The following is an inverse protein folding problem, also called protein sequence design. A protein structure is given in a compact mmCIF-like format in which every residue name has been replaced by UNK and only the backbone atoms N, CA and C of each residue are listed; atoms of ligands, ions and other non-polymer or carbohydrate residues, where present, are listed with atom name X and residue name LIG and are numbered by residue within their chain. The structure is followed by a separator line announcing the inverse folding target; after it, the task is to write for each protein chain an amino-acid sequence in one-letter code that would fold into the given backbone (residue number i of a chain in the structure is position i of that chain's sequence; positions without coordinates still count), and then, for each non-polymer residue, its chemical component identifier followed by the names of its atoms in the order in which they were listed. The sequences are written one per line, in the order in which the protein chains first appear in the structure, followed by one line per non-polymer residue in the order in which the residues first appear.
data_IF_936233040367
#
_entry.id   IF_936233040367
#
_cell.length_a   1.000
_cell.length_b   1.000
_cell.length_c   1.000
_cell.angle_alpha   90.00
_cell.angle_beta   90.00
_cell.angle_gamma   90.00
#
_symmetry.space_group_name_H-M   'P 1'
#
loop_
_entity.id
_entity.type
_entity.pdbx_description
1 polymer ?
#
# COMPACT_ATOMS: atom_id res chain seq x y z
N UNK A 1 20.86 -59.29 -25.93
CA UNK A 1 20.80 -58.43 -24.95
C UNK A 1 19.77 -58.06 -24.21
N UNK A 2 19.53 -58.60 -23.56
CA UNK A 2 17.61 -58.84 -23.12
C UNK A 2 17.30 -58.41 -22.00
N UNK A 3 16.26 -57.59 -22.27
CA UNK A 3 15.54 -56.24 -21.19
C UNK A 3 15.07 -57.01 -20.55
N UNK A 4 15.64 -57.65 -19.50
CA UNK A 4 14.78 -58.19 -18.29
C UNK A 4 13.53 -57.47 -17.19
N UNK A 5 12.61 -57.35 -16.99
CA UNK A 5 11.53 -57.01 -16.32
C UNK A 5 11.43 -57.54 -14.57
N UNK A 6 11.88 -56.74 -13.97
CA UNK A 6 11.78 -56.80 -12.54
C UNK A 6 10.62 -56.51 -11.88
N UNK A 7 9.23 -57.40 -11.63
CA UNK A 7 7.99 -56.76 -10.69
C UNK A 7 9.02 -56.60 -9.05
N UNK A 8 8.14 -55.91 -8.92
CA UNK A 8 8.17 -55.35 -7.46
C UNK A 8 6.57 -55.69 -6.69
N UNK A 9 6.45 -56.70 -6.28
CA UNK A 9 5.11 -57.01 -5.54
C UNK A 9 5.26 -56.02 -3.93
N UNK A 10 3.63 -55.73 -3.31
CA UNK A 10 3.69 -55.60 -2.23
C UNK A 10 3.75 -56.10 -0.90
N UNK A 11 4.34 -55.62 -0.10
CA UNK A 11 4.35 -56.03 1.71
C UNK A 11 3.19 -55.34 2.39
N UNK A 12 2.61 -55.88 3.38
CA UNK A 12 1.33 -55.81 4.11
C UNK A 12 1.56 -54.78 5.33
N UNK A 13 0.45 -53.87 5.45
CA UNK A 13 0.28 -52.67 6.12
C UNK A 13 0.51 -53.59 7.75
N UNK A 14 0.94 -52.68 8.37
CA UNK A 14 1.06 -53.05 10.28
C UNK A 14 0.20 -51.77 10.24
N UNK A 15 -1.13 -52.03 11.09
CA UNK A 15 -2.08 -51.20 12.06
C UNK A 15 -1.33 -50.86 13.21
N UNK A 16 -1.75 -49.71 13.39
CA UNK A 16 -1.34 -49.07 14.74
C UNK A 16 -2.41 -49.41 15.61
N UNK A 17 -1.73 -49.42 17.06
CA UNK A 17 -2.08 -49.72 18.14
C UNK A 17 -3.15 -48.75 18.68
N UNK A 18 -4.06 -48.66 19.34
CA UNK A 18 -4.82 -47.76 20.07
C UNK A 18 -4.51 -47.77 21.72
N UNK A 19 -3.84 -46.52 21.74
CA UNK A 19 -3.67 -46.00 22.92
C UNK A 19 -4.68 -45.08 23.27
N UNK A 20 -5.22 -45.62 24.51
CA UNK A 20 -6.05 -44.62 25.31
C UNK A 20 -5.56 -43.44 26.09
N UNK A 21 -6.49 -42.40 25.65
CA UNK A 21 -6.25 -41.20 26.04
C UNK A 21 -7.20 -40.74 27.32
N UNK A 22 -7.05 -40.63 28.76
CA UNK A 22 -7.52 -40.34 29.78
C UNK A 22 -8.09 -39.37 29.58
N UNK A 23 -9.94 -38.70 29.26
CA UNK A 23 -10.11 -37.39 29.82
C UNK A 23 -10.30 -37.22 31.24
N UNK A 24 -9.53 -36.57 31.62
CA UNK A 24 -9.44 -35.27 32.77
C UNK A 24 -10.34 -33.92 32.60
N UNK A 25 -11.83 -33.50 32.52
CA UNK A 25 -12.51 -32.78 32.75
C UNK A 25 -12.14 -31.52 34.03
N UNK A 26 -11.90 -30.56 33.57
CA UNK A 26 -11.92 -30.10 35.33
C UNK A 26 -13.04 -28.51 34.75
N UNK A 27 -14.27 -29.00 35.29
CA UNK A 27 -15.47 -27.81 35.30
C UNK A 27 -14.87 -26.60 36.06
N UNK A 28 -15.02 -25.26 36.01
CA UNK A 28 -15.23 -24.44 36.46
C UNK A 28 -15.72 -23.08 36.03
N UNK A 29 -16.93 -22.66 36.80
CA UNK A 29 -17.98 -21.52 36.27
C UNK A 29 -17.76 -20.31 35.99
N UNK A 30 -18.00 -19.87 35.36
CA UNK A 30 -18.60 -18.50 35.19
C UNK A 30 -18.54 -17.97 36.50
N UNK A 31 -17.93 -16.54 36.43
CA UNK A 31 -18.80 -15.50 37.70
C UNK A 31 -18.87 -13.95 36.45
N UNK A 32 -20.00 -13.29 36.48
CA UNK A 32 -19.94 -11.85 35.94
C UNK A 32 -19.63 -11.00 37.04
N UNK A 33 -19.34 -9.62 37.05
CA UNK A 33 -20.68 -8.60 37.46
C UNK A 33 -20.94 -7.69 36.78
N UNK A 34 -22.08 -7.27 36.23
CA UNK A 34 -23.06 -5.82 36.01
C UNK A 34 -22.52 -4.94 37.16
N UNK A 35 -22.03 -3.51 36.95
CA UNK A 35 -22.74 -2.58 36.27
C UNK A 35 -21.39 -1.27 36.92
N UNK A 36 -21.60 0.19 35.95
CA UNK A 36 -22.64 0.83 36.28
C UNK A 36 -22.25 2.58 35.30
N UNK A 37 -23.08 3.32 34.62
CA UNK A 37 -23.41 4.38 34.59
C UNK A 37 -22.36 5.77 34.01
N UNK A 38 -22.70 6.14 33.40
CA UNK A 38 -22.35 7.91 33.43
C UNK A 38 -21.27 8.36 33.17
N UNK A 39 -21.43 8.96 31.69
CA UNK A 39 -21.77 10.52 31.65
C UNK A 39 -21.65 11.25 30.45
N UNK A 40 -22.46 11.21 29.23
CA UNK A 40 -22.49 12.45 28.11
C UNK A 40 -22.29 13.90 28.99
N UNK A 41 -21.18 14.48 27.45
CA UNK A 41 -21.45 15.80 27.38
C UNK A 41 -21.35 16.05 25.86
N UNK A 42 -22.65 16.33 25.40
CA UNK A 42 -22.66 17.26 24.17
C UNK A 42 -22.09 18.46 24.14
N UNK A 43 -21.51 18.90 23.30
CA UNK A 43 -21.98 20.38 22.95
C UNK A 43 -21.33 20.50 21.65
N UNK A 44 -22.56 21.06 21.06
CA UNK A 44 -23.15 21.99 20.18
C UNK A 44 -22.28 22.45 18.53
N UNK A 45 -23.20 22.00 17.57
CA UNK A 45 -23.31 22.46 16.02
C UNK A 45 -23.47 23.48 16.38
N UNK A 46 -22.72 24.26 14.88
CA UNK A 46 -23.25 25.15 14.10
C UNK A 46 -21.98 25.99 13.31
N UNK A 47 -21.74 26.49 12.35
CA UNK A 47 -22.06 26.11 11.27
C UNK A 47 -21.26 26.33 9.97
N UNK A 48 -20.74 26.10 8.74
CA UNK A 48 -20.03 26.30 7.88
C UNK A 48 -19.87 27.17 7.05
N UNK A 49 -19.22 28.70 6.93
CA UNK A 49 -19.65 29.46 5.67
C UNK A 49 -18.55 29.11 4.48
N UNK A 50 -19.55 28.95 3.33
CA UNK A 50 -19.09 29.19 2.04
C UNK A 50 -18.42 30.35 1.45
N UNK A 51 -17.74 30.18 1.01
CA UNK A 51 -17.18 31.66 0.03
C UNK A 51 -18.16 31.30 -1.81
N UNK A 52 -18.68 32.29 -1.86
CA UNK A 52 -18.76 32.13 -3.16
C UNK A 52 -18.47 33.38 -3.83
N UNK A 53 -17.48 33.74 -4.94
CA UNK A 53 -17.06 34.69 -5.09
C UNK A 53 -18.30 35.74 -6.60
N UNK A 54 -18.72 36.53 -6.12
CA UNK A 54 -18.66 37.39 -7.41
C UNK A 54 -19.51 38.56 -6.48
N UNK A 55 -18.63 39.74 -6.40
CA UNK A 55 -18.67 40.85 -6.11
C UNK A 55 -18.53 42.34 -7.20
N UNK A 56 -19.58 42.20 -7.81
CA UNK A 56 -19.36 43.06 -8.87
C UNK A 56 -19.47 45.10 -8.69
N UNK A 57 -18.40 45.40 -8.77
CA UNK A 57 -18.58 47.27 -8.82
C UNK A 57 -18.25 47.52 -10.36
N UNK A 58 -18.74 47.92 -10.98
CA UNK A 58 -18.47 49.00 -11.27
C UNK A 58 -18.96 50.38 -11.89
N UNK A 59 -18.89 51.49 -11.53
CA UNK A 59 -19.43 52.92 -11.56
C UNK A 59 -18.90 53.67 -13.06
N UNK A 60 -19.77 54.03 -13.72
CA UNK A 60 -19.50 55.28 -14.26
C UNK A 60 -21.13 55.80 -14.72
N UNK A 61 -20.89 57.15 -14.67
CA UNK A 61 -22.43 58.01 -14.72
C UNK A 61 -22.55 59.04 -16.57
N UNK A 62 -23.71 58.82 -16.76
CA UNK A 62 -24.04 59.62 -17.96
C UNK A 62 -23.00 60.81 -18.38
N UNK A 63 -23.30 61.08 -19.80
CA UNK A 63 -23.13 62.05 -20.55
C UNK A 63 -23.40 61.79 -21.99
N UNK A 64 -24.36 62.64 -22.78
CA UNK A 64 -25.16 63.13 -23.47
C UNK A 64 -24.99 62.99 -25.63
N UNK A 65 -25.47 63.20 -26.05
CA UNK A 65 -25.66 62.84 -27.56
C UNK A 65 -25.32 64.32 -28.41
N UNK A 66 -24.92 64.09 -29.58
CA UNK A 66 -24.74 64.50 -30.91
C UNK A 66 -24.46 64.09 -31.75
N UNK A 67 -25.68 64.39 -33.30
CA UNK A 67 -25.44 64.23 -34.31
C UNK A 67 -24.42 64.73 -35.16
N UNK A 68 -23.42 64.47 -36.66
CA UNK A 68 -24.06 64.50 -37.48
C UNK A 68 -23.16 64.02 -38.53
N UNK A 69 -23.59 62.96 -39.23
CA UNK A 69 -23.13 63.17 -41.05
C UNK A 69 -21.68 62.75 -41.54
N UNK A 70 -21.56 62.41 -42.36
CA UNK A 70 -20.77 61.94 -43.56
C UNK A 70 -19.47 61.98 -44.03
N UNK A 71 -18.89 60.70 -44.11
CA UNK A 71 -17.90 60.47 -45.22
C UNK A 71 -17.52 59.14 -45.33
N UNK A 72 -17.55 58.68 -46.74
CA UNK A 72 -17.51 56.87 -46.36
C UNK A 72 -15.84 56.97 -46.66
N UNK A 73 -15.01 56.24 -45.92
CA UNK A 73 -13.93 55.31 -46.23
C UNK A 73 -14.00 54.35 -46.43
N UNK A 74 -13.09 53.43 -47.51
CA UNK A 74 -13.52 51.93 -47.25
C UNK A 74 -12.19 51.57 -46.59
N UNK A 75 -13.05 50.45 -45.25
CA UNK A 75 -12.46 49.85 -44.50
C UNK A 75 -12.41 48.45 -45.60
N UNK A 76 -10.70 48.69 -45.51
CA UNK A 76 -10.13 46.84 -45.95
C UNK A 76 -10.66 46.28 -44.45
N UNK A 77 -11.66 44.73 -45.48
CA UNK A 77 -12.31 44.06 -44.04
C UNK A 77 -10.96 43.56 -43.93
N UNK A 78 -10.87 43.28 -42.66
CA UNK A 78 -9.23 42.70 -41.77
C UNK A 78 -10.40 41.15 -41.87
N UNK A 79 -9.92 39.93 -42.23
CA UNK A 79 -10.14 38.77 -42.28
C UNK A 79 -10.99 38.31 -41.08
N UNK A 80 -12.11 38.51 -41.33
CA UNK A 80 -12.83 38.03 -39.95
C UNK A 80 -11.85 36.85 -38.95
N UNK A 81 -11.72 37.31 -37.77
CA UNK A 81 -11.12 36.74 -36.91
C UNK A 81 -12.48 35.31 -36.37
N UNK A 82 -13.95 35.27 -36.96
CA UNK A 82 -14.63 33.90 -36.55
C UNK A 82 -14.41 33.08 -37.96
N UNK A 83 -13.21 32.92 -38.88
CA UNK A 83 -12.62 31.58 -39.72
C UNK A 83 -11.79 30.95 -38.81
N UNK A 84 -11.34 31.13 -37.67
CA UNK A 84 -10.50 30.84 -36.68
C UNK A 84 -10.79 29.80 -35.54
N UNK A 85 -12.47 29.48 -35.48
CA UNK A 85 -12.51 28.70 -34.28
C UNK A 85 -13.85 27.48 -35.01
N UNK A 86 -12.80 26.65 -35.65
CA UNK A 86 -13.68 25.37 -35.59
C UNK A 86 -12.65 24.11 -35.79
N UNK A 87 -12.16 24.42 -34.39
CA UNK A 87 -11.05 23.46 -34.33
C UNK A 87 -11.74 22.22 -33.40
N UNK A 88 -12.12 21.44 -34.24
CA UNK A 88 -13.10 20.40 -33.28
C UNK A 88 -12.69 19.92 -32.09
N UNK A 89 -13.69 19.99 -31.03
CA UNK A 89 -14.02 19.53 -30.06
C UNK A 89 -12.69 18.28 -29.65
N UNK A 90 -11.59 18.36 -28.61
CA UNK A 90 -11.03 16.98 -28.73
C UNK A 90 -11.45 16.09 -28.26
N UNK A 91 -11.18 14.88 -29.09
CA UNK A 91 -11.92 13.71 -28.60
C UNK A 91 -11.49 12.84 -27.69
N UNK A 92 -12.66 13.07 -26.56
CA UNK A 92 -12.00 12.60 -25.22
C UNK A 92 -11.56 11.33 -25.19
N UNK A 93 -12.04 10.32 -26.42
CA UNK A 93 -11.97 9.05 -26.28
C UNK A 93 -10.39 8.64 -26.09
N UNK A 94 -9.37 9.50 -26.52
CA UNK A 94 -8.16 8.98 -27.17
C UNK A 94 -6.99 8.63 -26.06
N UNK A 95 -6.93 7.95 -25.89
CA UNK A 95 -5.98 6.66 -24.71
C UNK A 95 -4.98 7.94 -24.10
N UNK A 96 -4.28 8.83 -25.49
CA UNK A 96 -3.29 9.55 -25.26
C UNK A 96 -3.03 10.69 -24.30
N UNK A 97 -5.02 10.86 -23.84
CA UNK A 97 -4.88 12.12 -22.98
C UNK A 97 -5.07 11.54 -21.29
N UNK A 98 -4.79 10.55 -21.43
CA UNK A 98 -4.95 9.74 -20.05
C UNK A 98 -3.94 9.23 -19.11
N UNK A 99 -3.75 9.78 -18.10
CA UNK A 99 -2.50 8.74 -17.45
C UNK A 99 -3.30 7.77 -16.17
N UNK A 100 -2.76 6.57 -16.56
CA UNK A 100 -3.14 5.18 -15.95
C UNK A 100 -2.93 5.66 -14.60
N UNK A 101 -4.01 5.15 -13.63
CA UNK A 101 -4.46 5.47 -12.40
C UNK A 101 -3.70 4.71 -11.69
N UNK A 102 -3.05 3.35 -12.11
CA UNK A 102 -1.83 2.73 -10.48
C UNK A 102 -0.49 3.28 -10.84
N UNK A 103 -0.52 3.32 -11.67
CA UNK A 103 1.36 4.32 -12.31
C UNK A 103 1.37 5.67 -12.10
N UNK A 104 -0.37 6.47 -12.12
CA UNK A 104 0.32 7.71 -10.81
C UNK A 104 -0.09 7.68 -9.39
N UNK A 105 -0.50 6.36 -9.13
CA UNK A 105 -0.24 5.98 -7.50
C UNK A 105 1.00 5.58 -7.22
N UNK A 106 1.68 4.94 -7.82
CA UNK A 106 3.22 4.79 -7.74
C UNK A 106 3.68 6.02 -7.95
N UNK A 107 3.68 7.39 -8.75
CA UNK A 107 4.17 8.67 -8.79
C UNK A 107 3.92 9.46 -7.25
N UNK A 108 2.85 9.15 -7.07
CA UNK A 108 2.69 9.62 -5.32
C UNK A 108 3.06 8.90 -4.66
N UNK A 109 3.44 7.56 -4.47
CA UNK A 109 4.11 7.54 -3.48
C UNK A 109 5.33 7.17 -3.59
N UNK A 110 6.30 7.21 -4.52
CA UNK A 110 7.25 7.78 -5.25
C UNK A 110 7.82 9.23 -4.16
N UNK A 111 6.90 9.89 -4.49
CA UNK A 111 6.99 12.10 -3.73
C UNK A 111 7.40 10.90 -1.74
N UNK A 112 6.07 10.46 -1.56
CA UNK A 112 6.28 9.82 -0.26
C UNK A 112 8.14 9.59 0.54
N UNK A 113 8.66 8.66 -0.70
CA UNK A 113 9.69 8.36 -0.35
C UNK A 113 10.78 9.22 -0.85
N UNK A 114 10.77 10.23 -1.69
CA UNK A 114 11.50 11.24 -1.57
C UNK A 114 11.55 12.09 -0.35
N UNK A 115 10.27 12.36 0.12
CA UNK A 115 10.69 13.02 1.29
C UNK A 115 10.98 12.18 2.63
N UNK A 116 10.93 11.10 2.22
CA UNK A 116 12.01 10.30 3.34
C UNK A 116 13.50 10.39 3.33
N UNK A 117 13.61 10.69 1.93
CA UNK A 117 15.43 11.05 1.49
C UNK A 117 15.99 12.56 1.55
N UNK A 118 14.55 13.14 2.10
CA UNK A 118 15.31 14.52 1.75
C UNK A 118 15.70 15.10 3.10
N UNK A 119 16.96 15.33 3.33
CA UNK A 119 17.89 15.77 4.28
C UNK A 119 16.95 17.21 5.18
N UNK A 120 16.54 17.97 4.71
CA UNK A 120 15.87 19.36 5.01
C UNK A 120 14.74 18.49 5.70
N UNK A 121 14.29 17.52 5.83
CA UNK A 121 13.51 16.52 6.80
C UNK A 121 14.03 15.82 7.78
N UNK A 122 13.34 16.51 9.15
CA UNK A 122 14.04 15.54 10.25
C UNK A 122 14.16 13.91 10.24
N UNK A 123 15.40 13.78 11.20
CA UNK A 123 15.94 12.50 10.94
C UNK A 123 15.04 11.39 11.64
N UNK A 124 14.00 11.43 12.36
CA UNK A 124 12.96 10.70 12.73
C UNK A 124 11.82 10.80 11.90
N UNK A 125 11.51 12.15 11.14
CA UNK A 125 10.43 12.01 10.40
C UNK A 125 10.73 11.02 8.83
N UNK A 126 11.86 11.18 8.63
CA UNK A 126 12.38 10.21 7.61
C UNK A 126 12.33 8.61 7.61
N UNK A 127 12.94 8.35 8.98
CA UNK A 127 12.35 6.97 9.36
C UNK A 127 10.93 7.14 9.00
N UNK A 128 9.92 8.02 9.79
CA UNK A 128 8.43 7.70 9.43
C UNK A 128 7.90 7.48 8.19
N UNK A 129 8.34 8.55 6.99
CA UNK A 129 8.19 9.01 5.48
C UNK A 129 8.61 7.11 5.15
N UNK A 130 9.82 6.69 5.44
CA UNK A 130 10.15 5.14 5.01
C UNK A 130 8.86 4.44 5.31
N UNK A 131 8.67 4.45 6.56
CA UNK A 131 7.48 3.40 6.70
C UNK A 131 6.09 3.56 6.06
N UNK A 132 5.50 4.81 6.31
CA UNK A 132 4.82 5.34 5.35
C UNK A 132 4.68 5.36 4.07
N UNK A 133 5.88 5.06 3.10
CA UNK A 133 5.76 4.55 1.85
C UNK A 133 5.37 2.71 1.71
N UNK A 134 6.30 2.27 2.54
CA UNK A 134 5.72 0.92 3.04
C UNK A 134 4.39 0.28 3.28
N UNK A 135 3.74 0.84 4.21
CA UNK A 135 2.11 1.18 4.72
C UNK A 135 1.26 1.66 3.51
N UNK A 136 1.80 2.33 2.86
CA UNK A 136 1.08 2.72 1.43
C UNK A 136 0.85 1.44 0.59
N UNK A 137 2.07 0.76 0.04
CA UNK A 137 2.22 -0.22 -0.75
C UNK A 137 1.52 -1.31 -0.16
N UNK A 138 1.57 -1.66 1.32
CA UNK A 138 0.71 -2.92 1.74
C UNK A 138 -0.40 -2.73 1.28
N UNK A 139 -1.37 -1.63 1.22
CA UNK A 139 -2.93 -0.99 0.81
C UNK A 139 -3.04 -1.04 -0.26
N UNK A 140 -1.95 -0.99 -1.28
CA UNK A 140 -2.03 -0.92 -2.75
C UNK A 140 -2.09 -2.35 -3.30
N UNK A 141 -0.95 -2.73 -2.86
CA UNK A 141 -1.24 -4.21 -3.30
C UNK A 141 -2.48 -4.98 -3.13
N UNK A 142 -3.19 -5.31 -1.35
CA UNK A 142 -3.87 -5.46 -0.96
C UNK A 142 -5.10 -5.19 -1.70
N UNK A 143 -5.56 -4.32 -2.10
CA UNK A 143 -6.66 -3.80 -2.93
C UNK A 143 -6.44 -3.96 -4.54
N UNK A 144 -5.51 -2.72 -4.47
CA UNK A 144 -5.07 -2.48 -6.20
C UNK A 144 -4.82 -3.54 -7.21
N UNK A 145 -3.46 -4.70 -6.27
CA UNK A 145 -2.98 -5.20 -7.38
C UNK A 145 -3.80 -6.92 -7.42
N UNK A 146 -4.39 -7.02 -6.13
CA UNK A 146 -5.78 -7.92 -5.86
C UNK A 146 -6.54 -7.96 -7.02
N UNK A 147 -6.95 -6.45 -6.97
CA UNK A 147 -8.48 -6.54 -8.17
C UNK A 147 -7.67 -6.85 -10.04
N UNK A 148 -6.76 -5.98 -9.84
CA UNK A 148 -5.79 -6.88 -11.14
C UNK A 148 -5.73 -7.68 -11.27
N UNK A 149 -5.20 -8.69 -10.60
CA UNK A 149 -5.07 -10.15 -10.77
C UNK A 149 -6.60 -11.09 -10.61
N UNK A 150 -7.63 -10.34 -9.96
CA UNK A 150 -8.79 -11.39 -10.03
C UNK A 150 -9.15 -11.17 -11.63
N UNK A 151 -8.85 -9.75 -11.96
CA UNK A 151 -9.50 -9.28 -13.85
C UNK A 151 -8.43 -10.35 -14.56
N UNK A 152 -6.84 -10.47 -14.76
CA UNK A 152 -6.66 -11.04 -15.27
C UNK A 152 -7.04 -12.66 -14.97
N UNK A 153 -7.62 -13.14 -13.70
CA UNK A 153 -7.66 -14.37 -13.69
C UNK A 153 -9.27 -14.86 -14.67
N UNK A 154 -10.19 -13.87 -14.48
CA UNK A 154 -10.99 -13.53 -15.07
C UNK A 154 -11.17 -13.37 -16.49
N UNK A 155 -9.68 -13.89 -17.08
CA UNK A 155 -9.79 -13.05 -18.60
C UNK A 155 -10.59 -11.47 -18.77
N UNK A 156 -10.41 -10.66 -18.13
CA UNK A 156 -11.17 -9.78 -18.58
C UNK A 156 -10.12 -8.85 -19.45
N UNK A 157 -10.39 -8.68 -20.44
CA UNK A 157 -9.75 -7.85 -21.37
C UNK A 157 -10.16 -6.75 -22.40
N UNK A 158 -10.97 -6.04 -21.26
CA UNK A 158 -11.30 -4.25 -20.68
C UNK A 158 -10.14 -3.57 -21.00
N UNK A 159 -9.85 -2.68 -21.10
CA UNK A 159 -8.81 -1.87 -21.34
C UNK A 159 -9.16 -0.78 -19.88
N UNK A 160 -8.38 0.15 -19.64
CA UNK A 160 -8.16 0.90 -18.89
C UNK A 160 -8.47 2.47 -20.00
N UNK A 161 -9.13 3.52 -19.23
CA UNK A 161 -8.67 4.70 -20.08
C UNK A 161 -7.25 5.23 -21.26
N UNK A 162 -6.23 4.90 -20.59
CA UNK A 162 -4.89 4.61 -20.88
C UNK A 162 -4.62 3.83 -22.19
N UNK A 163 -5.46 2.89 -21.95
CA UNK A 163 -5.62 1.42 -22.83
C UNK A 163 -5.17 0.43 -23.11
N UNK A 164 -4.28 0.24 -21.62
CA UNK A 164 -3.80 -0.78 -21.14
C UNK A 164 -4.87 -1.72 -21.10
N UNK A 165 -4.20 -3.04 -20.64
CA UNK A 165 -4.99 -4.12 -20.37
C UNK A 165 -4.38 -4.44 -18.79
N UNK A 166 -5.37 -5.43 -18.14
CA UNK A 166 -4.96 -5.70 -16.67
C UNK A 166 -3.80 -6.56 -16.45
N UNK A 167 -2.83 -7.17 -17.29
CA UNK A 167 -1.94 -7.89 -17.50
C UNK A 167 -1.02 -6.93 -17.73
N UNK A 168 -0.86 -5.87 -18.82
CA UNK A 168 -0.01 -4.88 -19.17
C UNK A 168 0.10 -3.58 -17.88
N UNK A 169 -1.34 -3.51 -17.14
CA UNK A 169 -0.55 -2.82 -15.86
C UNK A 169 0.19 -3.19 -14.96
N UNK A 170 0.07 -4.68 -14.59
CA UNK A 170 0.83 -5.62 -13.61
C UNK A 170 1.92 -5.27 -13.91
N UNK A 171 2.69 -5.53 -15.40
CA UNK A 171 4.00 -5.88 -15.44
C UNK A 171 4.63 -4.59 -15.66
N UNK A 172 3.97 -3.41 -15.89
CA UNK A 172 4.26 -1.86 -15.51
C UNK A 172 4.21 -1.42 -14.20
N UNK A 173 3.57 -1.84 -13.22
CA UNK A 173 3.46 -2.11 -11.83
C UNK A 173 4.61 -2.24 -11.28
N UNK A 174 5.10 -3.78 -12.00
CA UNK A 174 6.54 -4.30 -11.37
C UNK A 174 7.72 -3.35 -11.83
N UNK A 175 7.54 -3.31 -13.17
CA UNK A 175 9.20 -2.79 -13.82
C UNK A 175 8.88 -1.41 -12.91
N UNK A 176 8.12 -0.42 -12.28
CA UNK A 176 8.29 0.63 -11.88
C UNK A 176 8.81 0.84 -10.73
N UNK A 177 8.00 -0.70 -10.02
CA UNK A 177 8.11 -0.40 -8.09
C UNK A 177 9.22 -1.10 -7.88
N UNK A 178 9.97 -2.27 -8.45
CA UNK A 178 10.90 -2.82 -7.95
C UNK A 178 12.23 -1.75 -7.89
N UNK A 179 12.39 -0.87 -8.87
CA UNK A 179 13.89 0.30 -8.31
C UNK A 179 13.38 1.51 -7.05
N UNK A 180 11.93 1.47 -7.08
CA UNK A 180 11.46 2.28 -5.60
C UNK A 180 11.81 1.68 -4.49
N UNK A 181 11.65 0.44 -4.42
CA UNK A 181 11.78 -0.80 -2.87
C UNK A 181 13.43 -0.93 -2.94
N UNK A 182 14.06 -1.49 -4.46
CA UNK A 182 14.75 -1.19 -3.62
C UNK A 182 16.25 0.22 -3.31
N UNK A 183 15.40 1.29 -4.07
CA UNK A 183 15.91 3.02 -3.26
C UNK A 183 15.84 2.86 -1.85
N UNK A 184 14.45 3.00 -1.71
CA UNK A 184 14.44 2.22 -0.13
C UNK A 184 15.23 1.96 0.88
N UNK A 185 15.45 0.62 0.33
CA UNK A 185 16.13 -0.62 1.29
C UNK A 185 17.79 -0.07 1.09
N UNK A 186 17.97 0.50 0.02
CA UNK A 186 19.63 0.92 -0.29
C UNK A 186 19.97 2.55 0.76
N UNK A 187 18.87 3.01 0.79
CA UNK A 187 19.04 4.27 1.60
C UNK A 187 18.51 4.29 2.72
N UNK A 188 17.76 3.42 3.32
CA UNK A 188 18.01 2.96 4.93
C UNK A 188 18.69 2.30 5.35
N UNK A 189 19.51 1.25 4.89
CA UNK A 189 20.91 1.04 5.19
C UNK A 189 22.37 1.67 5.17
N UNK A 190 22.46 2.12 3.69
CA UNK A 190 23.52 3.03 3.60
C UNK A 190 23.50 4.67 4.23
N UNK A 191 22.13 5.23 4.13
CA UNK A 191 22.17 6.39 4.60
C UNK A 191 21.14 6.65 6.22
N UNK A 192 19.97 6.41 6.20
CA UNK A 192 19.57 6.35 7.54
C UNK A 192 20.17 5.66 8.43
N UNK A 193 20.40 4.48 8.62
CA UNK A 193 20.68 3.70 9.43
C UNK A 193 22.23 4.30 10.21
N UNK A 194 23.08 4.62 9.25
CA UNK A 194 24.48 5.52 9.72
C UNK A 194 24.26 6.68 10.61
N UNK A 195 23.32 7.28 10.24
CA UNK A 195 22.67 8.39 10.35
C UNK A 195 22.10 8.26 11.91
N UNK A 196 21.03 7.74 12.01
CA UNK A 196 20.55 7.43 13.24
C UNK A 196 21.60 6.92 14.92
N UNK A 197 22.60 5.90 13.88
CA UNK A 197 23.49 5.50 15.00
C UNK A 197 24.26 6.78 15.22
N UNK A 198 24.99 7.65 14.33
CA UNK A 198 25.58 9.16 14.82
C UNK A 198 24.90 9.86 15.71
N UNK A 199 23.76 9.62 16.08
CA UNK A 199 22.54 10.51 16.73
C UNK A 199 22.17 9.64 18.03
N UNK A 200 23.15 8.48 18.44
CA UNK A 200 22.69 8.04 19.30
C UNK A 200 21.37 6.74 19.01
N UNK A 201 21.02 6.45 17.76
CA UNK A 201 19.92 5.42 17.69
C UNK A 201 20.37 3.82 17.61
N UNK A 202 20.94 3.02 17.82
CA UNK A 202 21.28 2.19 17.38
C UNK A 202 20.65 0.89 17.31
N UNK A 203 19.99 0.81 16.26
CA UNK A 203 19.73 -0.73 15.40
C UNK A 203 20.39 -1.95 15.81
N UNK A 204 20.64 -2.70 16.29
CA UNK A 204 21.43 -3.58 16.91
C UNK A 204 20.72 -4.97 16.41
N UNK A 205 21.73 -5.50 15.60
CA UNK A 205 21.71 -7.72 15.78
C UNK A 205 21.99 -8.22 16.88
N UNK A 206 21.38 -9.63 17.19
CA UNK A 206 21.82 -10.01 18.52
C UNK A 206 22.96 -10.13 18.54
N UNK A 207 24.17 -10.21 17.81
CA UNK A 207 25.78 -10.60 17.73
C UNK A 207 26.15 -9.48 18.11
N UNK A 208 25.82 -8.47 17.98
CA UNK A 208 26.59 -6.48 18.32
C UNK A 208 25.82 -6.31 19.97
N UNK A 209 24.98 -7.55 20.49
CA UNK A 209 24.18 -7.53 22.04
C UNK A 209 25.76 -7.20 22.78
N UNK A 210 25.82 -6.68 24.33
CA UNK A 210 26.43 -7.13 24.87
C UNK A 210 26.14 -8.09 25.81
N UNK A 211 26.86 -8.70 26.67
CA UNK A 211 26.73 -10.17 27.19
C UNK A 211 25.21 -9.58 28.55
N UNK A 212 25.36 -8.51 28.95
CA UNK A 212 24.26 -7.89 29.80
C UNK A 212 22.72 -7.92 28.77
N UNK A 213 23.28 -7.40 27.55
CA UNK A 213 21.69 -7.15 27.15
C UNK A 213 21.19 -8.56 26.47
N UNK A 214 22.19 -9.12 26.15
CA UNK A 214 21.91 -10.45 25.76
C UNK A 214 21.12 -11.75 26.53
N UNK A 215 21.32 -11.31 28.12
CA UNK A 215 20.58 -11.96 29.53
C UNK A 215 19.07 -11.45 29.66
N UNK A 216 19.13 -10.18 29.46
CA UNK A 216 18.13 -9.23 29.70
C UNK A 216 16.92 -10.06 28.49
N UNK A 217 17.64 -9.91 27.44
CA UNK A 217 16.87 -10.49 26.43
C UNK A 217 16.19 -12.35 26.20
N UNK A 218 17.24 -12.43 27.12
CA UNK A 218 16.66 -13.74 26.67
C UNK A 218 15.36 -14.42 27.75
N UNK A 219 16.00 -13.55 29.16
CA UNK A 219 14.90 -13.68 30.36
C UNK A 219 13.22 -12.77 29.45
N UNK A 220 13.61 -11.95 29.07
CA UNK A 220 12.05 -11.39 28.31
C UNK A 220 11.63 -12.24 26.97
N UNK A 221 12.43 -12.59 26.59
CA UNK A 221 11.97 -14.15 25.33
C UNK A 221 11.14 -15.29 25.98
N UNK A 222 11.84 -16.41 27.36
CA UNK A 222 11.62 -17.13 28.02
C UNK A 222 10.00 -16.50 28.77
N UNK A 223 10.07 -15.34 29.30
CA UNK A 223 9.19 -15.26 30.18
C UNK A 223 7.28 -14.01 29.21
N UNK A 224 8.57 -13.70 28.13
CA UNK A 224 6.97 -12.81 27.32
C UNK A 224 6.84 -13.23 25.48
N UNK A 225 7.89 -13.70 24.88
CA UNK A 225 7.72 -14.12 24.00
C UNK A 225 7.16 -15.12 23.93
N UNK A 226 8.42 -16.28 24.13
CA UNK A 226 7.82 -17.61 24.48
C UNK A 226 6.84 -18.18 24.71
N UNK A 227 5.71 -18.07 25.62
CA UNK A 227 4.50 -18.51 25.86
C UNK A 227 4.21 -18.11 25.03
N UNK A 228 3.59 -16.98 23.85
CA UNK A 228 3.00 -16.87 23.09
C UNK A 228 3.00 -17.15 21.48
N UNK A 229 4.26 -17.77 21.48
CA UNK A 229 4.97 -18.36 20.07
C UNK A 229 3.91 -19.62 20.07
N UNK A 230 3.33 -20.15 18.76
CA UNK A 230 2.84 -21.15 18.61
C UNK A 230 3.48 -21.71 17.24
N UNK A 231 4.39 -22.66 17.58
CA UNK A 231 5.29 -23.37 16.32
C UNK A 231 3.93 -24.14 15.40
N UNK A 232 4.25 -23.83 13.77
CA UNK A 232 3.23 -24.11 12.99
C UNK A 232 3.98 -25.78 11.90
N UNK A 233 3.69 -26.61 12.15
CA UNK A 233 4.73 -27.85 11.29
C UNK A 233 3.96 -27.77 10.61
N UNK A 234 4.78 -27.80 9.28
CA UNK A 234 4.04 -27.81 7.99
C UNK A 234 4.63 -29.35 7.21
N UNK A 235 3.53 -30.11 7.30
CA UNK A 235 4.27 -31.46 6.66
C UNK A 235 3.07 -31.65 5.65
N UNK A 236 3.53 -32.88 4.56
CA UNK A 236 2.81 -33.20 3.35
C UNK A 236 0.72 -33.66 3.50
N UNK A 237 0.99 -34.04 4.66
CA UNK A 237 -0.30 -35.11 5.33
C UNK A 237 -1.18 -33.72 5.82
N UNK A 238 -1.07 -32.63 5.90
CA UNK A 238 -1.74 -31.62 6.54
C UNK A 238 -1.89 -30.51 5.34
N UNK A 239 -3.45 -29.46 5.67
CA UNK A 239 -3.26 -28.29 4.75
C UNK A 239 -2.49 -27.63 5.38
N UNK A 240 -2.12 -26.96 4.51
CA UNK A 240 -0.91 -25.47 5.01
C UNK A 240 -1.80 -24.37 5.88
N UNK A 241 -1.24 -24.30 7.01
CA UNK A 241 -1.56 -23.07 7.72
C UNK A 241 -2.25 -21.91 7.63
N UNK A 242 -3.11 -21.11 7.80
CA UNK A 242 -3.91 -20.33 7.73
C UNK A 242 -2.67 -18.89 7.90
N UNK A 243 -2.25 -17.95 7.55
CA UNK A 243 -1.46 -17.08 7.73
C UNK A 243 -2.07 -15.95 7.95
N UNK A 244 -1.69 -15.20 8.62
CA UNK A 244 -2.67 -13.90 8.69
C UNK A 244 -1.85 -12.60 8.03
N UNK A 245 -2.70 -11.96 7.30
CA UNK A 245 -2.77 -10.71 6.61
C UNK A 245 -1.27 -9.85 7.17
N UNK A 246 -0.51 -9.49 6.67
CA UNK A 246 0.67 -8.56 7.58
C UNK A 246 0.90 -8.94 8.55
N UNK A 247 1.16 -10.32 8.91
CA UNK A 247 1.62 -10.69 10.02
C UNK A 247 3.10 -11.27 9.52
N UNK A 248 4.55 -10.85 10.45
CA UNK A 248 5.57 -11.65 10.23
C UNK A 248 5.32 -12.89 10.71
N UNK A 249 6.00 -13.85 10.02
CA UNK A 249 6.46 -15.41 10.11
C UNK A 249 7.51 -15.44 9.84
N UNK A 250 8.29 -16.30 10.69
CA UNK A 250 9.25 -17.00 10.52
C UNK A 250 9.22 -18.44 10.07
N UNK A 251 9.66 -19.06 9.16
CA UNK A 251 9.94 -20.00 8.34
C UNK A 251 11.15 -20.94 8.68
N UNK A 252 11.20 -21.68 9.16
CA UNK A 252 12.08 -22.38 9.81
C UNK A 252 12.64 -23.55 9.08
N UNK A 253 13.30 -24.22 8.91
CA UNK A 253 14.10 -25.34 8.23
C UNK A 253 14.74 -25.87 9.57
N UNK A 254 14.37 -27.51 9.96
CA UNK A 254 15.19 -27.91 11.01
C UNK A 254 15.42 -29.20 10.43
N UNK A 255 17.19 -29.55 10.60
CA UNK A 255 17.71 -30.87 9.98
C UNK A 255 17.82 -31.59 11.33
N UNK A 256 17.66 -33.06 11.16
CA UNK A 256 17.93 -33.89 12.34
C UNK A 256 19.51 -34.16 11.83
N UNK A 257 20.31 -33.72 12.87
CA UNK A 257 21.83 -33.55 12.93
C UNK A 257 22.21 -35.07 13.46
#
# INVERSE_FOLDING_TARGET
MTKAKQNFEPQPEKQPRKSTQKSTQKNTQKSTPKTTEGNSRKIDSHDPCVHDPNAIQSTASAGAEASSKVSASQSQVLPSAAAAAAAAAPDLQQPQYYFNRELSWLEFNRRVLAEGMDERTPLLERAKFLSIFSTNLDEFFMVRVAGLKQQVVAEVRKRSPDGRTPEQQLQDISQRLLPLVQEQHRYFGRSLRPELQRNGIHLLDYEALTPKQRLYLQTYYEERIFPVLTPLAVDPGHPFPMISNLSLNLAVVVQET
#
